data_IF_870934538197
#
_entry.id   IF_870934538197
#
_cell.length_a   1.000
_cell.length_b   1.000
_cell.length_c   1.000
_cell.angle_alpha   90.00
_cell.angle_beta   90.00
_cell.angle_gamma   90.00
#
_symmetry.space_group_name_H-M   'P 1'
#
loop_
_entity.id
_entity.type
_entity.pdbx_description
1 polymer ?
#
# COMPACT_ATOMS: atom_id res chain seq x y z
N UNK A 1 -3.83 41.50 1.39
CA UNK A 1 -3.35 40.37 2.86
C UNK A 1 -1.66 40.68 2.77
N UNK A 2 -1.33 41.04 3.56
CA UNK A 2 0.19 41.18 3.90
C UNK A 2 0.62 39.33 4.19
N UNK A 3 1.90 38.53 3.44
CA UNK A 3 1.91 37.13 3.55
C UNK A 3 2.97 37.59 4.61
N UNK A 4 2.31 36.53 5.63
CA UNK A 4 2.66 36.50 6.90
C UNK A 4 4.25 35.94 7.32
N UNK A 5 4.29 34.57 6.30
CA UNK A 5 5.51 34.23 5.87
C UNK A 5 7.05 35.31 5.91
N UNK A 6 6.49 36.24 5.19
CA UNK A 6 7.52 36.88 4.72
C UNK A 6 8.45 37.96 5.92
N UNK A 7 8.30 37.61 7.08
CA UNK A 7 8.73 38.20 7.94
C UNK A 7 10.03 36.89 8.33
N UNK A 8 9.69 35.81 7.66
CA UNK A 8 10.57 35.16 8.25
C UNK A 8 12.25 35.53 7.57
N UNK A 9 13.27 34.72 8.11
CA UNK A 9 14.66 34.55 7.43
C UNK A 9 14.86 33.13 6.94
N UNK A 10 14.23 32.20 7.43
CA UNK A 10 14.84 31.13 6.98
C UNK A 10 13.43 30.26 6.59
N UNK A 11 12.72 29.39 5.75
CA UNK A 11 11.78 28.68 5.64
C UNK A 11 12.37 27.25 5.87
N UNK A 12 11.59 26.58 5.87
CA UNK A 12 11.97 24.81 6.39
C UNK A 12 10.81 24.47 5.43
N UNK A 13 10.82 23.86 4.23
CA UNK A 13 9.64 22.83 3.66
C UNK A 13 9.87 21.76 3.68
N UNK A 14 8.71 21.09 4.70
CA UNK A 14 9.01 20.23 5.01
C UNK A 14 8.27 18.84 4.10
N UNK A 15 9.23 17.93 3.53
CA UNK A 15 9.11 16.72 2.89
C UNK A 15 7.22 16.34 2.25
N UNK A 16 6.03 16.25 3.10
CA UNK A 16 4.79 16.56 2.93
C UNK A 16 4.14 17.25 1.91
N UNK A 17 4.64 18.58 1.83
CA UNK A 17 4.61 19.44 1.32
C UNK A 17 4.55 19.36 -0.62
N UNK A 18 5.89 18.78 -0.89
CA UNK A 18 6.14 18.59 -2.26
C UNK A 18 5.42 17.31 -3.13
N UNK A 19 4.53 16.57 -1.89
CA UNK A 19 3.82 15.57 -2.66
C UNK A 19 2.80 15.96 -3.14
N UNK A 20 2.17 17.29 -2.65
CA UNK A 20 1.20 17.42 -3.67
C UNK A 20 1.56 18.36 -5.12
N UNK A 21 1.10 18.21 -6.33
CA UNK A 21 1.09 18.72 -7.54
C UNK A 21 0.02 20.46 -7.04
N UNK A 22 -0.85 20.16 -6.28
CA UNK A 22 -1.27 21.94 -6.38
C UNK A 22 -0.74 22.80 -5.18
N UNK A 23 0.52 22.20 -4.26
CA UNK A 23 1.06 23.04 -3.39
C UNK A 23 2.04 23.72 -4.42
N UNK A 24 2.73 23.23 -5.52
CA UNK A 24 3.99 23.53 -6.43
C UNK A 24 3.29 25.22 -7.30
N UNK A 25 1.75 25.04 -7.22
CA UNK A 25 1.33 26.27 -7.86
C UNK A 25 1.40 27.32 -6.60
N UNK A 26 1.02 26.68 -6.11
CA UNK A 26 0.93 28.35 -4.32
C UNK A 26 2.76 28.53 -4.15
N UNK A 27 3.11 27.46 -4.03
CA UNK A 27 4.86 28.29 -3.90
C UNK A 27 5.30 28.30 -4.73
N UNK A 28 4.65 28.75 -6.02
CA UNK A 28 5.29 29.40 -7.08
C UNK A 28 5.21 30.92 -7.15
N UNK A 29 3.98 30.78 -6.77
CA UNK A 29 3.24 32.28 -6.47
C UNK A 29 3.87 32.58 -5.76
N UNK A 30 3.85 32.43 -4.81
CA UNK A 30 4.29 32.93 -3.04
C UNK A 30 5.86 33.23 -3.35
N UNK A 31 6.69 32.60 -4.15
CA UNK A 31 8.60 32.59 -4.19
C UNK A 31 8.18 33.86 -5.26
N UNK A 32 7.59 33.83 -6.08
CA UNK A 32 7.26 35.23 -7.02
C UNK A 32 6.96 36.41 -6.78
N UNK A 33 6.06 36.28 -5.34
CA UNK A 33 5.91 37.65 -4.58
C UNK A 33 6.92 38.02 -3.94
N UNK A 34 7.77 36.92 -3.31
CA UNK A 34 9.11 37.21 -2.15
C UNK A 34 9.88 38.17 -3.25
N UNK A 35 9.84 38.16 -4.24
CA UNK A 35 11.10 39.27 -5.22
C UNK A 35 10.73 40.27 -4.79
N UNK A 36 9.42 40.91 -4.96
CA UNK A 36 8.90 42.47 -4.97
C UNK A 36 9.50 42.91 -3.36
N UNK A 37 9.77 42.24 -1.90
CA UNK A 37 9.84 42.79 -0.78
C UNK A 37 11.55 42.24 -0.52
N UNK A 38 12.47 42.77 -0.35
CA UNK A 38 13.69 42.86 -0.13
C UNK A 38 14.71 42.39 1.17
N UNK A 39 13.82 41.50 1.59
CA UNK A 39 14.72 40.47 2.57
C UNK A 39 14.80 39.09 2.39
N UNK A 40 16.22 39.01 2.22
CA UNK A 40 16.66 37.63 1.88
C UNK A 40 15.89 36.58 2.79
N UNK A 41 14.84 35.65 2.35
CA UNK A 41 14.41 34.28 2.98
C UNK A 41 15.40 33.07 1.80
N UNK A 42 15.52 32.60 2.69
CA UNK A 42 16.52 31.40 2.60
C UNK A 42 15.52 30.21 2.54
N UNK A 43 15.28 29.46 1.89
CA UNK A 43 14.79 27.92 1.43
C UNK A 43 15.62 27.02 2.53
N UNK A 44 15.24 26.71 3.19
CA UNK A 44 15.79 25.48 3.78
C UNK A 44 15.23 23.96 3.39
N UNK A 45 15.90 22.89 2.25
CA UNK A 45 15.22 21.97 1.60
C UNK A 45 16.59 20.42 2.33
N UNK A 46 15.60 19.69 2.46
CA UNK A 46 16.60 18.31 2.72
C UNK A 46 17.21 17.96 1.39
N UNK A 47 18.43 17.54 1.57
CA UNK A 47 18.98 16.79 0.60
C UNK A 47 18.75 15.46 -0.19
N UNK A 48 17.81 14.87 0.89
CA UNK A 48 17.20 13.60 0.30
C UNK A 48 16.10 13.82 -0.79
N UNK A 49 15.36 15.23 -1.74
CA UNK A 49 14.74 15.70 -2.16
C UNK A 49 15.47 15.30 -3.24
N UNK A 50 16.63 15.27 -3.91
CA UNK A 50 17.35 15.05 -5.20
C UNK A 50 17.30 13.58 -5.26
N UNK A 51 16.96 12.75 -4.37
CA UNK A 51 17.26 10.83 -4.62
C UNK A 51 15.46 10.75 -4.66
N UNK A 52 14.40 11.45 -4.18
CA UNK A 52 12.90 11.61 -4.63
C UNK A 52 12.94 11.91 -5.92
N UNK A 53 13.46 12.79 -6.47
CA UNK A 53 13.52 13.15 -7.31
C UNK A 53 13.56 12.16 -8.74
N UNK A 54 14.86 11.20 -8.36
CA UNK A 54 15.86 10.28 -9.12
C UNK A 54 14.45 8.99 -9.01
N UNK A 55 13.88 8.60 -7.39
CA UNK A 55 13.06 7.77 -7.29
C UNK A 55 11.78 8.01 -8.24
N UNK A 56 11.46 9.18 -8.54
CA UNK A 56 9.88 9.46 -9.05
C UNK A 56 9.97 9.32 -10.77
N UNK A 57 10.84 9.68 -10.86
CA UNK A 57 12.01 8.96 -12.80
C UNK A 57 12.12 7.72 -12.43
N UNK A 58 12.37 6.87 -11.85
CA UNK A 58 12.70 5.78 -11.76
C UNK A 58 11.22 4.64 -11.62
N UNK A 59 10.43 5.80 -11.01
CA UNK A 59 9.09 5.05 -10.81
C UNK A 59 8.19 5.03 -12.06
N UNK A 60 8.41 6.08 -12.64
CA UNK A 60 7.85 6.65 -14.28
C UNK A 60 6.84 7.49 -13.39
N UNK A 61 6.70 8.37 -12.66
CA UNK A 61 6.71 9.47 -11.77
C UNK A 61 7.00 10.65 -12.70
N UNK A 62 6.98 10.94 -13.87
CA UNK A 62 7.81 11.75 -14.44
C UNK A 62 6.98 13.52 -14.04
N UNK A 63 5.61 13.37 -14.00
CA UNK A 63 4.66 14.98 -13.72
C UNK A 63 5.72 15.12 -12.72
N UNK A 64 5.74 14.56 -11.11
CA UNK A 64 5.98 14.84 -9.75
C UNK A 64 7.57 15.01 -10.00
N UNK A 65 8.14 14.29 -10.58
CA UNK A 65 9.96 14.93 -10.63
C UNK A 65 9.84 16.01 -11.14
N UNK A 66 9.07 16.66 -12.34
CA UNK A 66 9.42 17.74 -13.35
C UNK A 66 9.12 18.76 -12.18
N UNK A 67 7.65 18.71 -11.66
CA UNK A 67 7.29 19.38 -10.41
C UNK A 67 7.95 19.92 -9.23
N UNK A 68 8.90 19.19 -8.77
CA UNK A 68 9.89 19.18 -7.94
C UNK A 68 10.94 19.81 -8.64
N UNK A 69 11.36 19.37 -9.80
CA UNK A 69 12.80 19.81 -10.78
C UNK A 69 12.61 21.48 -10.61
N UNK A 70 11.36 21.41 -11.07
CA UNK A 70 11.13 23.06 -11.53
C UNK A 70 10.92 24.09 -10.06
N UNK A 71 10.80 23.36 -9.36
CA UNK A 71 10.98 23.93 -7.38
C UNK A 71 12.43 24.59 -7.29
N UNK A 72 12.80 23.34 -6.97
CA UNK A 72 14.30 23.09 -7.23
C UNK A 72 15.00 24.51 -8.27
N UNK A 73 14.82 24.73 -9.03
CA UNK A 73 15.04 24.82 -9.96
C UNK A 73 14.96 26.61 -10.43
N UNK A 74 13.79 26.76 -9.71
CA UNK A 74 13.62 28.13 -8.85
C UNK A 74 13.91 28.42 -8.12
N UNK A 75 13.89 28.04 -6.76
CA UNK A 75 15.11 28.28 -5.65
C UNK A 75 16.87 28.88 -6.05
N UNK A 76 17.23 27.55 -7.28
CA UNK A 76 18.24 27.90 -7.12
C UNK A 76 19.01 29.14 -7.90
N UNK A 77 18.04 29.46 -8.78
CA UNK A 77 17.97 30.95 -10.14
C UNK A 77 17.88 31.85 -8.78
N UNK A 78 17.35 32.28 -8.53
CA UNK A 78 16.67 32.74 -7.33
C UNK A 78 18.04 33.09 -5.99
N UNK A 79 18.91 32.08 -5.61
CA UNK A 79 20.05 32.24 -4.95
C UNK A 79 19.22 32.26 -3.80
N UNK A 80 18.07 31.58 -3.16
CA UNK A 80 17.36 31.23 -2.01
C UNK A 80 17.23 30.06 -1.13
N UNK A 81 17.45 29.09 -1.96
CA UNK A 81 18.23 27.63 -1.05
C UNK A 81 19.04 27.54 -0.41
N UNK A 82 18.88 26.65 0.50
CA UNK A 82 20.61 25.92 1.11
C UNK A 82 19.64 24.26 1.24
N UNK A 83 20.57 23.67 1.27
CA UNK A 83 20.51 22.21 1.95
C UNK A 83 20.97 22.05 3.08
N UNK A 84 20.16 20.85 3.65
CA UNK A 84 20.48 20.29 4.99
C UNK A 84 20.62 18.81 4.44
N UNK A 85 21.59 18.61 5.41
CA UNK A 85 21.85 16.77 5.54
C UNK A 85 21.13 16.03 6.98
N UNK A 86 20.47 15.65 6.55
CA UNK A 86 19.79 14.43 7.44
C UNK A 86 20.18 13.07 7.23
N UNK A 87 20.24 12.35 8.00
CA UNK A 87 21.03 11.00 8.22
C UNK A 87 20.21 10.04 7.93
N UNK A 88 18.74 10.60 7.77
CA UNK A 88 18.11 9.66 7.08
C UNK A 88 16.78 9.95 6.93
N UNK A 89 15.90 9.29 5.98
CA UNK A 89 14.46 10.05 5.86
C UNK A 89 13.70 10.40 6.85
N UNK A 90 13.68 12.08 7.35
CA UNK A 90 12.30 12.01 8.25
C UNK A 90 12.67 11.52 9.74
N UNK A 91 14.36 11.88 9.80
CA UNK A 91 14.64 11.77 11.15
C UNK A 91 14.42 12.83 12.01
N UNK A 92 13.18 13.20 12.70
CA UNK A 92 12.91 14.58 13.11
C UNK A 92 13.51 15.08 14.21
N UNK A 93 14.35 13.73 14.94
CA UNK A 93 15.06 14.09 16.08
C UNK A 93 16.67 15.27 15.56
N UNK A 94 17.32 14.97 14.49
CA UNK A 94 18.51 15.69 13.93
C UNK A 94 17.71 17.09 13.48
N UNK A 95 16.27 17.16 13.02
CA UNK A 95 15.92 18.53 12.81
C UNK A 95 15.54 19.46 14.09
N UNK A 96 15.08 18.83 15.26
CA UNK A 96 15.32 19.23 16.25
C UNK A 96 16.41 19.94 16.79
N UNK A 97 17.75 18.79 16.46
CA UNK A 97 19.02 19.36 16.57
C UNK A 97 19.45 20.71 16.08
N UNK A 98 19.30 20.12 14.81
CA UNK A 98 19.74 21.52 13.51
C UNK A 98 18.91 22.75 13.98
N UNK A 99 17.24 22.62 14.42
CA UNK A 99 16.64 24.36 14.88
C UNK A 99 17.45 25.01 16.14
N UNK A 100 17.31 23.89 17.15
CA UNK A 100 17.66 23.96 18.35
C UNK A 100 19.17 24.49 18.47
N UNK A 101 20.26 24.59 17.42
CA UNK A 101 21.40 25.19 17.57
C UNK A 101 21.13 26.28 16.53
N UNK A 102 20.03 26.81 15.97
CA UNK A 102 19.77 27.72 14.87
C UNK A 102 19.83 29.25 15.87
N UNK A 103 20.30 30.23 14.99
CA UNK A 103 20.76 31.44 15.58
C UNK A 103 18.97 31.76 16.10
N UNK A 104 19.47 32.59 17.49
CA UNK A 104 18.22 33.46 18.16
C UNK A 104 17.67 34.59 17.65
N UNK A 105 18.41 35.05 16.78
CA UNK A 105 18.32 36.65 15.87
C UNK A 105 17.57 36.23 14.62
N UNK A 106 17.46 35.07 14.73
CA UNK A 106 16.56 34.75 13.23
C UNK A 106 15.09 34.42 13.49
N UNK A 107 13.90 34.78 12.42
CA UNK A 107 12.79 34.38 12.42
C UNK A 107 12.72 32.97 11.31
N UNK A 108 12.37 31.87 11.39
CA UNK A 108 12.09 30.81 11.26
C UNK A 108 10.53 29.97 10.63
N UNK A 109 10.27 30.25 9.67
CA UNK A 109 8.95 29.20 9.42
C UNK A 109 9.26 27.79 8.65
N UNK A 110 8.15 26.99 8.78
CA UNK A 110 8.26 25.67 9.09
C UNK A 110 6.97 25.53 8.18
N UNK A 111 7.21 25.01 6.98
CA UNK A 111 5.37 24.61 6.26
C UNK A 111 5.43 23.21 5.99
N UNK A 112 4.79 22.25 6.67
CA UNK A 112 4.09 21.54 6.97
C UNK A 112 2.72 20.96 6.52
N UNK A 113 2.44 19.79 6.43
CA UNK A 113 1.07 19.15 6.21
C UNK A 113 1.08 18.14 7.27
N UNK A 114 1.85 17.92 8.31
CA UNK A 114 1.77 17.01 9.31
C UNK A 114 1.74 17.47 10.79
N UNK A 115 1.19 17.10 11.41
CA UNK A 115 0.65 17.52 12.33
C UNK A 115 2.16 16.28 13.73
N UNK A 116 2.35 15.38 13.48
CA UNK A 116 3.54 15.39 13.99
C UNK A 116 4.73 15.71 13.61
N UNK A 117 5.08 16.45 12.52
CA UNK A 117 6.02 17.04 12.74
C UNK A 117 5.68 18.61 13.35
N UNK A 118 4.58 19.10 13.34
CA UNK A 118 4.08 20.20 14.19
C UNK A 118 4.36 20.12 15.53
N UNK A 119 3.82 18.23 16.08
CA UNK A 119 4.10 18.32 17.82
C UNK A 119 5.48 18.62 18.05
N UNK A 120 6.30 17.86 17.46
CA UNK A 120 7.83 17.51 17.46
C UNK A 120 8.23 19.42 17.66
N UNK A 121 8.00 20.23 16.42
CA UNK A 121 8.70 21.63 16.59
C UNK A 121 7.71 22.59 17.77
N UNK A 122 6.55 22.36 18.18
CA UNK A 122 5.77 22.46 19.09
C UNK A 122 6.94 22.45 20.46
N UNK A 123 7.03 21.88 20.63
CA UNK A 123 8.29 21.83 21.78
C UNK A 123 9.91 22.57 21.89
N UNK A 124 10.05 22.93 20.54
CA UNK A 124 11.20 24.17 19.60
C UNK A 124 10.46 24.81 20.24
N UNK A 125 9.23 25.27 19.94
CA UNK A 125 8.60 27.19 19.96
C UNK A 125 8.94 27.48 21.37
N UNK A 126 8.54 26.47 22.26
CA UNK A 126 9.06 26.89 23.88
C UNK A 126 9.87 27.14 24.40
N UNK A 127 11.46 26.69 23.52
CA UNK A 127 12.55 27.59 23.61
C UNK A 127 12.73 28.21 22.77
N UNK A 128 12.24 28.19 21.66
CA UNK A 128 12.59 29.61 20.48
C UNK A 128 11.40 30.17 20.14
N UNK A 129 10.88 30.94 20.37
CA UNK A 129 9.92 32.19 20.32
C UNK A 129 9.67 32.56 19.07
N UNK A 130 10.97 32.52 17.49
CA UNK A 130 10.74 33.18 16.82
C UNK A 130 10.60 31.81 15.64
N UNK A 131 9.99 30.80 15.93
CA UNK A 131 9.57 29.71 15.41
C UNK A 131 8.00 29.84 14.44
N UNK A 132 7.84 29.98 13.58
CA UNK A 132 6.00 30.15 12.85
C UNK A 132 6.10 28.57 12.25
N UNK A 133 4.57 27.99 11.72
CA UNK A 133 4.31 27.27 11.98
C UNK A 133 3.43 27.37 10.72
N UNK A 134 3.31 26.86 9.84
CA UNK A 134 2.26 27.27 8.45
C UNK A 134 2.11 25.91 7.80
N UNK A 135 0.99 26.03 7.04
CA UNK A 135 0.14 24.68 6.17
C UNK A 135 -0.18 25.23 4.82
N UNK A 136 -0.45 24.54 3.89
CA UNK A 136 -0.97 24.89 2.77
C UNK A 136 -1.78 24.50 2.81
N UNK A 137 -3.59 25.41 2.58
CA UNK A 137 -4.85 25.72 2.11
C UNK A 137 -5.07 25.21 1.11
N UNK A 138 -6.47 25.00 0.52
CA UNK A 138 -6.54 25.00 -1.12
C UNK A 138 -6.34 26.15 -1.77
N UNK A 139 -5.90 27.36 -0.97
CA UNK A 139 -5.77 28.61 -2.21
C UNK A 139 -4.48 29.41 -1.20
N UNK A 140 -4.11 29.13 -0.47
CA UNK A 140 -2.79 30.08 0.63
C UNK A 140 -1.80 29.22 1.20
N UNK A 141 -0.76 29.84 1.78
CA UNK A 141 -0.29 29.50 2.58
C UNK A 141 -0.86 30.59 4.20
N UNK A 142 -1.27 29.74 5.10
CA UNK A 142 -1.67 30.09 6.10
C UNK A 142 -0.68 29.70 7.37
N UNK A 143 -0.93 30.99 8.36
CA UNK A 143 -0.17 30.62 9.49
C UNK A 143 -0.85 29.71 10.51
N UNK A 144 -0.67 28.66 11.03
CA UNK A 144 -0.85 27.72 11.76
C UNK A 144 -1.54 28.66 13.65
N UNK A 145 -2.23 28.90 13.38
CA UNK A 145 -2.49 29.42 15.07
C UNK A 145 -3.23 28.29 15.97
N UNK A 146 -2.78 28.50 17.16
CA UNK A 146 -3.12 27.87 18.09
C UNK A 146 -4.43 28.43 18.50
N UNK A 147 -5.40 27.60 17.72
CA UNK A 147 -7.24 27.63 18.46
C UNK A 147 -7.21 27.62 19.49
N UNK A 148 -7.38 28.14 20.82
CA UNK A 148 -7.82 28.45 21.79
C UNK A 148 -8.66 27.57 22.22
N UNK A 149 -8.50 26.03 22.99
CA UNK A 149 -9.20 24.92 22.97
C UNK A 149 -9.75 24.57 22.74
N UNK A 150 -9.88 24.32 21.28
CA UNK A 150 -10.82 23.20 20.91
C UNK A 150 -10.14 22.07 21.54
N UNK A 151 -10.40 21.14 22.14
CA UNK A 151 -9.76 19.89 22.50
C UNK A 151 -8.65 19.40 21.78
N UNK A 152 -7.72 19.52 22.02
CA UNK A 152 -6.71 19.20 21.33
C UNK A 152 -7.06 17.17 21.40
N UNK A 153 -6.50 16.89 20.04
CA UNK A 153 -6.72 15.49 20.12
C UNK A 153 -5.30 14.65 21.07
N UNK A 154 -5.25 15.27 21.58
CA UNK A 154 -3.76 14.12 22.05
C UNK A 154 -4.62 13.30 22.96
N UNK A 155 -5.45 13.28 23.40
CA UNK A 155 -6.18 12.01 24.21
C UNK A 155 -6.90 10.65 23.34
N UNK A 156 -7.52 11.42 21.98
CA UNK A 156 -8.14 10.55 21.17
C UNK A 156 -7.58 9.53 20.12
N UNK A 157 -6.00 10.02 20.56
CA UNK A 157 -5.20 8.38 19.49
C UNK A 157 -5.22 7.27 20.67
N UNK A 158 -5.44 6.90 21.65
CA UNK A 158 -5.45 6.46 22.53
C UNK A 158 -6.80 6.04 23.00
N UNK A 159 -6.84 4.76 22.28
CA UNK A 159 -8.26 4.04 22.59
C UNK A 159 -7.85 3.19 23.53
N UNK A 160 -7.85 3.59 25.05
CA UNK A 160 -8.17 2.15 26.27
C UNK A 160 -9.58 1.80 26.29
N UNK A 161 -8.68 0.55 25.85
CA UNK A 161 -9.82 -0.87 26.14
C UNK A 161 -10.31 -1.12 24.65
N UNK A 162 -10.73 -2.37 24.76
CA UNK A 162 -10.92 -3.02 23.11
C UNK A 162 -12.69 -2.62 22.94
N UNK A 163 -13.10 -1.58 23.14
CA UNK A 163 -14.73 -0.46 23.49
C UNK A 163 -14.50 0.09 22.00
N UNK A 164 -14.92 -0.17 21.23
CA UNK A 164 -15.68 0.77 20.27
C UNK A 164 -15.34 2.31 20.00
N UNK A 165 -14.55 2.76 19.41
CA UNK A 165 -14.21 4.19 19.64
C UNK A 165 -15.99 4.94 19.19
N UNK A 166 -15.81 5.59 19.56
CA UNK A 166 -16.91 7.27 19.40
C UNK A 166 -17.78 6.55 17.98
N UNK A 167 -19.15 5.90 18.17
CA UNK A 167 -19.91 5.98 16.70
C UNK A 167 -20.19 6.78 16.01
N UNK A 168 -19.09 6.62 15.43
CA UNK A 168 -18.72 7.60 13.88
C UNK A 168 -19.63 6.68 12.54
N UNK A 169 -20.44 8.09 12.20
CA UNK A 169 -20.98 7.50 10.70
C UNK A 169 -19.77 7.64 9.76
N UNK A 170 -19.87 6.25 9.10
CA UNK A 170 -18.92 6.50 7.82
C UNK A 170 -19.27 5.92 6.41
N UNK A 171 -20.81 6.89 6.48
CA UNK A 171 -21.74 6.21 5.23
C UNK A 171 -21.70 7.39 4.24
N UNK A 172 -21.58 8.36 4.54
CA UNK A 172 -21.02 9.62 3.64
C UNK A 172 -19.99 10.28 3.99
N UNK A 173 -19.15 9.95 3.91
CA UNK A 173 -17.80 10.83 3.98
C UNK A 173 -17.42 11.20 2.80
N UNK A 174 -17.14 12.48 2.97
CA UNK A 174 -16.38 13.19 1.21
C UNK A 174 -14.76 13.53 1.44
N UNK A 175 -14.60 13.54 2.93
CA UNK A 175 -12.93 13.99 3.23
C UNK A 175 -12.87 12.81 4.37
N UNK A 176 -11.13 12.35 4.33
CA UNK A 176 -10.73 12.07 5.73
C UNK A 176 -9.20 12.48 5.31
N UNK A 177 -8.61 12.16 6.49
CA UNK A 177 -7.64 13.47 7.16
C UNK A 177 -6.35 11.99 6.81
N UNK A 178 -5.52 12.20 6.54
CA UNK A 178 -4.00 11.26 6.81
C UNK A 178 -3.13 12.04 7.23
N UNK A 179 -2.37 12.01 8.46
CA UNK A 179 -1.19 12.65 8.64
C UNK A 179 0.11 12.76 8.09
N UNK A 180 0.13 11.75 7.04
CA UNK A 180 1.20 12.09 5.80
C UNK A 180 0.91 12.49 4.58
N UNK A 181 -0.57 12.78 4.08
CA UNK A 181 -1.04 12.93 2.94
C UNK A 181 -2.03 14.29 3.04
N UNK A 182 -2.54 14.68 4.18
CA UNK A 182 -3.63 15.78 4.48
C UNK A 182 -4.48 15.55 4.72
N UNK A 183 -5.86 16.23 4.13
CA UNK A 183 -6.67 16.01 3.62
C UNK A 183 -7.11 15.39 2.29
N UNK A 184 -7.86 14.41 2.31
CA UNK A 184 -7.76 13.42 1.19
C UNK A 184 -9.46 13.03 0.77
N UNK A 185 -9.50 14.01 -0.10
CA UNK A 185 -11.40 14.20 -0.95
C UNK A 185 -11.26 12.50 -1.59
N UNK A 186 -12.68 11.88 -1.11
CA UNK A 186 -13.07 10.70 -1.31
C UNK A 186 -14.21 10.81 -3.05
N UNK A 187 -13.66 10.44 -3.87
CA UNK A 187 -14.77 10.01 -4.57
C UNK A 187 -15.84 8.81 -4.58
N UNK A 188 -16.93 9.67 -4.07
CA UNK A 188 -18.12 8.55 -3.68
C UNK A 188 -18.60 8.01 -4.92
N UNK A 189 -18.48 8.19 -6.26
CA UNK A 189 -19.01 7.59 -6.83
C UNK A 189 -17.84 6.60 -7.52
N UNK A 190 -16.80 6.31 -6.77
CA UNK A 190 -15.88 5.52 -6.71
C UNK A 190 -15.92 4.20 -5.81
N UNK A 191 -17.06 4.34 -4.79
CA UNK A 191 -16.79 3.51 -3.34
C UNK A 191 -17.47 1.87 -3.98
N UNK A 192 -16.76 1.32 -3.30
CA UNK A 192 -17.00 -0.32 -3.63
C UNK A 192 -17.64 -0.64 -2.16
N UNK A 193 -17.97 -1.35 -1.82
CA UNK A 193 -18.20 -2.20 -0.21
C UNK A 193 -18.09 -3.24 -0.07
N UNK A 194 -17.25 -3.66 0.92
CA UNK A 194 -16.23 -5.34 1.46
C UNK A 194 -17.12 -5.61 2.33
N UNK A 195 -16.71 -6.52 2.96
CA UNK A 195 -17.21 -7.31 4.21
C UNK A 195 -16.12 -6.40 5.28
N UNK A 196 -15.66 -6.03 5.56
CA UNK A 196 -14.97 -5.10 6.62
C UNK A 196 -15.14 -3.06 6.39
N UNK A 197 -15.16 -3.04 5.45
CA UNK A 197 -15.10 -1.35 5.60
C UNK A 197 -15.58 -1.02 3.75
N UNK A 198 -15.42 0.00 3.27
CA UNK A 198 -15.57 0.90 1.63
C UNK A 198 -14.15 1.08 1.20
N UNK A 199 -13.88 0.56 0.11
CA UNK A 199 -13.03 1.98 -0.31
C UNK A 199 -13.35 2.59 -1.96
N UNK A 200 -12.41 4.08 -1.61
CA UNK A 200 -13.11 4.81 -2.36
C UNK A 200 -11.46 5.12 -3.19
N UNK A 201 -11.75 5.87 -4.22
CA UNK A 201 -10.55 6.20 -4.83
C UNK A 201 -10.35 7.96 -4.84
N UNK A 202 -9.40 8.37 -4.34
CA UNK A 202 -8.97 9.71 -4.03
C UNK A 202 -8.55 10.59 -5.10
N UNK A 203 -8.89 11.50 -5.45
CA UNK A 203 -8.55 12.67 -6.58
C UNK A 203 -6.54 12.57 -6.53
N UNK A 204 -5.94 12.17 -5.51
CA UNK A 204 -5.14 11.97 -5.45
C UNK A 204 -4.03 10.83 -6.15
N UNK A 205 -5.17 10.13 -7.02
CA UNK A 205 -4.38 8.75 -7.19
C UNK A 205 -4.42 7.79 -6.36
N UNK A 206 -4.55 7.50 -4.98
CA UNK A 206 -4.33 6.81 -3.64
C UNK A 206 -5.80 6.30 -3.92
N UNK A 207 -6.21 5.26 -2.82
CA UNK A 207 -7.35 4.58 -2.27
C UNK A 207 -7.25 4.66 -1.00
N UNK A 208 -8.89 5.00 -0.21
CA UNK A 208 -8.59 4.94 1.06
C UNK A 208 -9.78 4.00 1.39
N UNK A 209 -9.19 2.88 2.19
CA UNK A 209 -9.67 1.80 2.96
C UNK A 209 -10.75 2.64 4.17
N UNK A 210 -12.08 2.64 4.28
CA UNK A 210 -12.77 3.49 5.50
C UNK A 210 -13.73 1.96 6.50
N UNK A 211 -13.39 1.54 7.14
CA UNK A 211 -13.54 0.61 7.92
C UNK A 211 -15.28 0.92 8.43
N UNK A 212 -16.37 -0.25 8.07
CA UNK A 212 -17.31 -0.34 9.68
C UNK A 212 -16.98 -0.19 10.59
N UNK A 213 -17.95 0.20 11.29
CA UNK A 213 -17.82 0.85 12.70
C UNK A 213 -17.57 -0.57 13.67
N UNK A 214 -18.17 -1.50 13.62
CA UNK A 214 -17.22 -2.63 14.16
C UNK A 214 -16.05 -3.07 13.93
N UNK A 215 -15.00 -2.67 12.72
CA UNK A 215 -13.90 -2.51 12.54
C UNK A 215 -13.06 -1.49 12.88
N UNK A 216 -13.69 -0.48 13.54
CA UNK A 216 -12.93 0.24 13.97
C UNK A 216 -12.57 0.10 15.37
N UNK A 217 -11.33 -0.57 15.31
CA UNK A 217 -10.90 -1.31 16.85
C UNK A 217 -9.36 -0.80 17.55
N UNK A 218 -8.82 -0.88 18.28
CA UNK A 218 -7.68 -0.21 18.74
C UNK A 218 -6.71 -1.69 17.97
N UNK A 219 -7.24 -2.64 18.20
CA UNK A 219 -6.72 -4.26 17.40
C UNK A 219 -6.44 -3.54 15.89
N UNK A 220 -7.09 -3.35 15.44
CA UNK A 220 -7.05 -2.75 13.95
C UNK A 220 -5.87 -1.01 13.44
N UNK A 221 -6.13 -0.51 14.87
CA UNK A 221 -5.24 0.74 14.75
C UNK A 221 -3.67 0.42 15.22
N UNK A 222 -3.78 -0.37 16.11
CA UNK A 222 -2.17 -0.79 16.86
C UNK A 222 -1.49 -1.68 15.31
N UNK A 223 -2.62 -2.65 14.50
CA UNK A 223 -1.67 -3.40 13.72
C UNK A 223 -1.84 -2.59 12.42
N UNK A 224 -2.13 -1.49 11.94
CA UNK A 224 -1.83 -0.73 10.78
C UNK A 224 -0.75 -0.06 10.88
N UNK A 225 -0.65 0.82 12.51
CA UNK A 225 0.40 1.35 12.87
C UNK A 225 1.84 1.15 12.75
N UNK A 226 1.47 -0.54 13.12
CA UNK A 226 3.04 -1.38 12.81
C UNK A 226 3.45 -2.18 11.40
N UNK A 227 1.98 -2.38 10.84
CA UNK A 227 2.53 -2.13 9.53
C UNK A 227 2.96 -0.67 8.77
N UNK A 228 2.69 -0.08 9.16
CA UNK A 228 3.23 1.27 8.29
C UNK A 228 4.79 1.60 8.89
N UNK A 229 4.94 1.39 10.37
CA UNK A 229 6.50 1.49 10.74
C UNK A 229 7.18 0.22 10.30
N UNK A 230 6.45 -0.60 9.58
CA UNK A 230 7.41 -1.77 8.54
C UNK A 230 8.17 -1.44 7.83
N UNK A 231 7.31 -0.31 6.93
CA UNK A 231 7.64 0.19 5.54
C UNK A 231 8.02 -0.64 4.56
N UNK A 232 7.18 -1.93 4.52
CA UNK A 232 7.28 -2.45 3.70
C UNK A 232 7.86 -1.49 1.76
N UNK A 233 8.56 -2.11 1.81
CA UNK A 233 8.60 -1.70 -0.08
C UNK A 233 8.62 -2.68 -1.30
N UNK A 234 7.52 -2.72 -1.40
CA UNK A 234 7.13 -3.68 -2.91
C UNK A 234 6.24 -2.72 -3.60
N UNK A 235 6.27 -2.65 -4.68
CA UNK A 235 5.57 -1.62 -5.54
C UNK A 235 4.10 -2.78 -6.27
N UNK A 236 4.32 -4.16 -6.27
CA UNK A 236 3.32 -4.98 -5.99
C UNK A 236 2.39 -5.53 -5.02
N UNK A 237 2.69 -5.08 -3.67
CA UNK A 237 1.85 -5.06 -2.44
C UNK A 237 1.40 -3.50 -2.06
N UNK A 238 -0.04 -3.48 -2.39
CA UNK A 238 -0.89 -2.90 -1.74
C UNK A 238 -0.63 -1.91 -0.19
N UNK A 239 0.13 -1.72 0.05
CA UNK A 239 0.33 -1.95 1.57
C UNK A 239 -0.37 -0.58 2.46
N UNK A 240 -0.73 -0.57 3.44
CA UNK A 240 -0.96 0.54 4.15
C UNK A 240 0.42 1.46 4.21
N UNK A 241 0.20 2.57 3.75
CA UNK A 241 1.31 3.92 3.91
C UNK A 241 0.78 4.87 4.99
N UNK A 242 -0.35 5.03 5.37
CA UNK A 242 -1.00 6.12 6.40
C UNK A 242 -2.02 5.93 6.98
N UNK A 243 -2.26 6.00 8.23
CA UNK A 243 -3.40 5.93 8.73
C UNK A 243 -4.55 6.87 8.38
N UNK A 244 -5.68 7.10 8.16
CA UNK A 244 -6.86 8.09 7.89
C UNK A 244 -7.87 8.24 9.00
N UNK A 245 -8.36 9.29 9.43
CA UNK A 245 -9.47 10.26 10.34
C UNK A 245 -10.34 10.58 9.88
N UNK A 246 -11.20 10.73 10.77
CA UNK A 246 -12.24 11.45 10.66
C UNK A 246 -12.82 12.17 11.52
N UNK A 247 -12.43 13.59 12.05
CA UNK A 247 -12.79 14.05 13.25
C UNK A 247 -11.78 13.96 14.75
N UNK A 248 -10.42 13.66 14.14
CA UNK A 248 -9.92 12.25 14.88
C UNK A 248 -9.63 11.46 15.13
N UNK A 249 -10.90 10.84 14.78
CA UNK A 249 -11.32 9.67 15.19
C UNK A 249 -10.82 8.69 13.99
N UNK A 250 -9.75 7.60 14.27
CA UNK A 250 -9.33 6.71 12.80
C UNK A 250 -10.30 5.63 12.60
N UNK A 251 -10.60 5.97 11.33
CA UNK A 251 -11.32 5.35 10.27
C UNK A 251 -11.07 3.93 9.29
N UNK A 252 -9.22 3.98 9.37
CA UNK A 252 -8.98 3.40 8.06
C UNK A 252 -7.41 3.82 7.63
N UNK A 253 -7.52 3.48 6.85
CA UNK A 253 -5.68 3.41 5.71
C UNK A 253 -5.67 3.96 4.35
N UNK A 254 -4.80 4.49 3.92
CA UNK A 254 -4.74 4.91 2.71
C UNK A 254 -3.61 3.91 2.35
N UNK A 255 -3.67 3.60 0.95
CA UNK A 255 -2.75 2.53 -0.11
C UNK A 255 -3.01 3.12 -1.52
N UNK A 256 -1.88 2.54 -2.18
CA UNK A 256 -1.42 2.93 -3.62
C UNK A 256 -2.84 2.15 -4.33
N UNK A 257 -3.20 3.09 -5.62
CA UNK A 257 -4.04 2.90 -6.66
C UNK A 257 -3.54 2.19 -7.46
N UNK A 258 -3.93 0.82 -7.96
CA UNK A 258 -3.65 -0.13 -9.24
C UNK A 258 -4.39 0.62 -9.95
N UNK A 259 -4.24 1.28 -11.05
CA UNK A 259 -5.08 1.56 -12.39
C UNK A 259 -4.86 0.50 -13.68
N UNK A 260 -6.05 0.50 -14.65
CA UNK A 260 -5.47 -0.46 -15.66
C UNK A 260 -5.42 -1.85 -15.18
N UNK A 261 -6.49 -2.72 -14.20
CA UNK A 261 -6.23 -4.13 -13.85
C UNK A 261 -7.30 -4.35 -13.45
N UNK A 262 -7.37 -5.97 -13.80
CA UNK A 262 -8.55 -6.64 -13.30
C UNK A 262 -7.89 -7.82 -11.97
N UNK A 263 -9.26 -8.02 -11.56
CA UNK A 263 -9.42 -9.05 -10.67
C UNK A 263 -8.93 -10.34 -11.46
N UNK A 264 -8.13 -11.14 -10.38
CA UNK A 264 -7.54 -13.07 -10.94
C UNK A 264 -9.12 -13.34 -10.66
N UNK A 265 -10.05 -13.14 -10.05
CA UNK A 265 -11.35 -13.75 -10.24
C UNK A 265 -11.80 -13.76 -11.55
N UNK A 266 -11.86 -11.87 -11.97
CA UNK A 266 -12.74 -11.74 -13.81
C UNK A 266 -11.84 -12.61 -14.79
N UNK A 267 -10.74 -12.49 -14.13
CA UNK A 267 -9.56 -13.03 -15.56
C UNK A 267 -9.79 -14.76 -15.45
N UNK A 268 -10.18 -15.38 -14.42
CA UNK A 268 -10.32 -16.59 -13.95
C UNK A 268 -11.69 -17.00 -14.94
N UNK A 269 -12.74 -16.41 -14.55
CA UNK A 269 -14.41 -16.18 -15.05
C UNK A 269 -14.50 -15.89 -16.37
N UNK A 270 -13.67 -15.57 -17.08
CA UNK A 270 -13.37 -15.10 -18.72
C UNK A 270 -12.34 -16.36 -19.15
N UNK A 271 -11.85 -17.33 -18.53
CA UNK A 271 -11.18 -18.03 -18.81
C UNK A 271 -9.69 -18.09 -19.14
N UNK A 272 -9.15 -16.82 -19.03
CA UNK A 272 -8.06 -15.95 -19.17
C UNK A 272 -7.78 -15.79 -21.12
N UNK A 273 -9.24 -15.54 -21.50
CA UNK A 273 -8.71 -15.02 -22.74
C UNK A 273 -8.07 -14.47 -23.58
N UNK A 274 -7.53 -13.33 -22.63
CA UNK A 274 -6.61 -12.33 -23.10
C UNK A 274 -5.30 -12.81 -23.07
N UNK A 275 -4.86 -13.82 -22.37
CA UNK A 275 -3.21 -14.20 -22.01
C UNK A 275 -3.18 -15.72 -22.88
N UNK A 276 -1.79 -15.72 -23.43
CA UNK A 276 -1.29 -16.83 -23.93
C UNK A 276 -1.10 -17.96 -22.48
N UNK A 277 -1.10 -18.86 -22.97
CA UNK A 277 -0.28 -19.74 -21.94
C UNK A 277 1.08 -19.82 -21.24
N UNK A 278 2.28 -18.59 -21.97
CA UNK A 278 3.08 -18.46 -21.48
C UNK A 278 2.87 -17.20 -20.74
N UNK A 279 2.20 -16.07 -20.86
CA UNK A 279 1.82 -15.64 -20.13
C UNK A 279 0.74 -15.42 -18.77
N UNK A 280 0.44 -17.26 -19.08
CA UNK A 280 -0.40 -17.33 -17.52
C UNK A 280 0.75 -18.10 -16.25
N UNK A 281 1.89 -18.81 -17.16
CA UNK A 281 2.89 -19.15 -16.03
C UNK A 281 3.71 -17.93 -15.62
N UNK A 282 3.62 -16.71 -16.60
CA UNK A 282 4.52 -15.77 -16.15
C UNK A 282 3.74 -15.15 -14.71
N UNK A 283 2.04 -14.51 -14.86
CA UNK A 283 1.56 -14.60 -13.78
C UNK A 283 1.19 -14.93 -12.75
N UNK A 284 1.33 -16.53 -13.03
CA UNK A 284 1.81 -17.40 -11.64
C UNK A 284 2.82 -17.69 -11.25
N UNK A 285 4.45 -16.81 -11.73
CA UNK A 285 5.52 -16.59 -11.19
C UNK A 285 5.69 -15.66 -10.39
N UNK A 286 4.39 -14.45 -10.73
CA UNK A 286 4.73 -12.80 -10.27
C UNK A 286 3.88 -13.56 -9.05
N UNK A 287 2.88 -13.82 -8.95
CA UNK A 287 2.09 -14.03 -7.50
C UNK A 287 2.69 -15.14 -6.76
N UNK A 288 3.50 -16.21 -7.03
CA UNK A 288 3.97 -17.17 -6.29
C UNK A 288 5.52 -16.51 -5.51
N UNK A 289 6.33 -15.54 -6.60
CA UNK A 289 7.18 -14.60 -6.15
C UNK A 289 6.93 -13.54 -4.76
N UNK A 290 5.83 -13.23 -5.05
CA UNK A 290 5.05 -11.60 -4.09
C UNK A 290 4.77 -12.83 -2.84
N UNK A 291 4.08 -14.03 -2.80
CA UNK A 291 3.79 -14.56 -1.79
C UNK A 291 5.47 -15.06 -0.72
N UNK A 292 6.26 -15.44 -1.40
CA UNK A 292 7.75 -15.48 -0.86
C UNK A 292 8.02 -14.40 -0.84
N UNK A 293 8.20 -13.52 -0.85
CA UNK A 293 8.52 -12.36 -0.86
C UNK A 293 7.57 -12.00 0.99
N UNK A 294 6.66 -11.79 1.25
CA UNK A 294 5.99 -11.93 2.28
C UNK A 294 6.12 -12.94 3.19
N UNK A 295 6.08 -13.77 2.99
CA UNK A 295 6.96 -15.06 3.85
C UNK A 295 8.29 -15.32 4.64
N UNK A 296 8.89 -14.43 3.75
CA UNK A 296 10.30 -14.35 3.68
C UNK A 296 10.41 -13.21 5.31
N UNK A 297 9.28 -12.47 5.35
CA UNK A 297 9.35 -11.61 5.95
C UNK A 297 8.45 -11.91 7.14
N UNK A 298 8.02 -12.81 7.37
CA UNK A 298 7.07 -13.25 8.23
C UNK A 298 5.72 -13.18 8.28
N UNK A 299 5.45 -12.23 6.84
CA UNK A 299 3.74 -11.90 6.80
C UNK A 299 2.80 -12.68 6.12
N UNK A 300 2.06 -13.05 6.84
CA UNK A 300 1.49 -14.36 6.36
C UNK A 300 -0.47 -13.28 5.55
N UNK A 301 -0.95 -13.48 4.32
CA UNK A 301 -2.03 -12.95 3.99
C UNK A 301 -3.40 -13.21 4.17
N UNK A 302 -3.74 -15.00 4.68
CA UNK A 302 -4.48 -15.17 5.52
C UNK A 302 -5.39 -14.98 4.96
N UNK A 303 -6.09 -14.48 4.15
CA UNK A 303 -7.82 -14.20 3.02
C UNK A 303 -6.96 -14.34 2.15
N UNK A 304 -6.22 -15.09 1.37
CA UNK A 304 -5.63 -15.75 0.23
C UNK A 304 -6.62 -15.89 -0.71
N UNK A 305 -7.41 -15.48 -1.86
CA UNK A 305 -8.83 -15.30 -2.66
C UNK A 305 -8.16 -14.69 -3.84
N UNK A 306 -8.84 -14.59 -5.18
CA UNK A 306 -8.83 -14.61 -6.12
C UNK A 306 -9.29 -13.14 -6.61
N UNK A 307 -10.01 -12.48 -5.40
CA UNK A 307 -10.83 -10.98 -5.55
C UNK A 307 -9.34 -10.05 -4.79
N UNK A 308 -8.82 -10.38 -4.30
CA UNK A 308 -7.61 -10.07 -3.76
C UNK A 308 -6.44 -9.51 -4.40
N UNK A 309 -6.27 -10.36 -5.66
CA UNK A 309 -5.05 -10.12 -6.47
C UNK A 309 -5.41 -9.53 -7.66
N UNK A 310 -4.70 -8.63 -8.35
CA UNK A 310 -5.11 -7.66 -9.29
C UNK A 310 -3.84 -7.95 -10.18
N UNK A 311 -4.67 -8.18 -11.67
CA UNK A 311 -3.33 -8.22 -12.86
C UNK A 311 -4.23 -7.41 -13.73
N UNK A 312 -2.33 -6.39 -14.08
CA UNK A 312 -2.26 -5.88 -14.59
C UNK A 312 -1.92 -5.82 -16.33
N UNK A 313 -1.01 -6.68 -16.11
CA UNK A 313 -0.06 -7.19 -16.88
C UNK A 313 0.74 -8.91 -16.74
N UNK A 314 1.10 -9.71 -17.21
CA UNK A 314 1.90 -11.59 -16.87
C UNK A 314 2.70 -10.85 -16.21
N UNK A 315 3.45 -9.32 -16.49
CA UNK A 315 4.33 -9.17 -15.35
C UNK A 315 4.21 -7.88 -14.08
N UNK A 316 2.65 -7.87 -14.54
CA UNK A 316 2.45 -6.96 -13.00
C UNK A 316 1.08 -7.39 -12.24
N UNK A 317 1.20 -8.40 -10.89
CA UNK A 317 0.20 -8.93 -10.26
C UNK A 317 0.51 -8.11 -9.06
N UNK A 318 -0.67 -7.52 -8.65
CA UNK A 318 -0.98 -6.61 -7.17
C UNK A 318 -1.40 -7.02 -6.60
N UNK A 319 -0.96 -7.39 -5.40
CA UNK A 319 -1.89 -7.94 -3.92
C UNK A 319 -2.49 -6.85 -3.32
N UNK A 320 -3.98 -6.74 -3.21
CA UNK A 320 -4.77 -5.72 -2.55
C UNK A 320 -5.29 -6.44 -1.20
N UNK A 321 -5.80 -5.23 -0.47
CA UNK A 321 -6.46 -5.79 0.70
C UNK A 321 -5.33 -6.30 2.08
N UNK A 322 -4.11 -5.60 1.92
CA UNK A 322 -3.10 -6.15 3.03
C UNK A 322 -3.16 -5.59 4.32
N UNK A 323 -4.42 -4.67 5.07
CA UNK A 323 -4.85 -4.40 6.06
C UNK A 323 -5.18 -5.63 7.15
N UNK A 324 -5.74 -6.44 6.10
CA UNK A 324 -6.32 -7.92 6.62
C UNK A 324 -5.13 -8.84 7.08
N UNK A 325 -3.64 -8.80 6.46
CA UNK A 325 -2.41 -9.77 6.67
C UNK A 325 -2.29 -10.23 8.03
N UNK A 326 -2.04 -10.95 8.63
CA UNK A 326 -1.18 -11.28 9.61
C UNK A 326 0.21 -10.85 9.61
N UNK A 327 0.40 -10.19 10.78
CA UNK A 327 1.52 -9.48 11.30
C UNK A 327 2.19 -9.67 12.43
N UNK A 328 3.29 -10.24 12.81
CA UNK A 328 3.56 -10.58 14.69
C UNK A 328 2.73 -11.38 14.80
N UNK A 329 1.88 -10.72 16.20
CA UNK A 329 1.02 -11.42 17.31
C UNK A 329 -0.25 -11.01 16.17
N UNK A 330 -1.13 -10.21 15.16
CA UNK A 330 -2.09 -9.69 14.87
C UNK A 330 -2.95 -10.60 13.48
N UNK A 331 -2.82 -11.71 14.41
CA UNK A 331 -4.41 -12.71 13.32
C UNK A 331 -4.63 -11.88 12.14
N UNK A 332 -4.60 -12.65 11.44
CA UNK A 332 -6.03 -12.42 10.36
C UNK A 332 -7.35 -12.91 10.12
N UNK A 333 -8.30 -11.59 10.53
CA UNK A 333 -9.50 -12.27 11.01
C UNK A 333 -10.42 -12.83 9.97
N UNK A 334 -10.14 -12.86 8.89
CA UNK A 334 -11.21 -13.24 7.62
C UNK A 334 -10.42 -14.59 6.93
N UNK A 335 -11.16 -15.48 6.22
CA UNK A 335 -10.94 -16.04 5.45
C UNK A 335 -12.12 -17.09 4.70
N UNK A 336 -11.33 -17.28 3.95
CA UNK A 336 -12.88 -17.70 2.47
C UNK A 336 -13.09 -19.22 2.40
N UNK A 337 -13.89 -19.36 2.79
CA UNK A 337 -13.92 -21.25 2.86
C UNK A 337 -13.47 -22.25 2.03
N UNK A 338 -13.44 -21.22 0.29
CA UNK A 338 -13.08 -22.06 -0.87
C UNK A 338 -11.47 -21.98 -0.85
N UNK A 339 -10.96 -21.35 -0.18
CA UNK A 339 -9.31 -21.20 -0.27
C UNK A 339 -8.80 -21.35 0.80
N UNK A 340 -9.40 -21.95 1.80
CA UNK A 340 -8.96 -22.10 3.38
C UNK A 340 -9.28 -23.94 3.84
N UNK A 341 -8.22 -24.87 3.75
CA UNK A 341 -8.33 -25.72 4.56
C UNK A 341 -8.98 -26.36 5.56
N UNK A 342 -8.08 -25.51 6.55
CA UNK A 342 -8.93 -25.65 7.74
C UNK A 342 -10.05 -24.70 8.20
N UNK A 343 -10.81 -25.71 8.81
CA UNK A 343 -12.24 -25.26 9.44
C UNK A 343 -11.96 -23.93 10.56
N UNK A 344 -12.13 -22.56 10.37
CA UNK A 344 -12.27 -21.87 11.95
C UNK A 344 -13.28 -21.93 11.92
N UNK A 345 -13.52 -21.29 13.57
CA UNK A 345 -14.96 -20.89 14.26
C UNK A 345 -14.64 -19.70 14.08
N UNK A 346 -15.84 -18.81 13.46
CA UNK A 346 -16.05 -17.43 13.57
C UNK A 346 -15.41 -16.32 14.52
N UNK A 347 -15.06 -16.85 15.82
CA UNK A 347 -14.80 -16.04 16.75
C UNK A 347 -13.63 -16.75 17.42
N UNK A 348 -12.88 -17.95 16.71
CA UNK A 348 -11.64 -18.07 16.75
C UNK A 348 -10.49 -17.38 15.92
N UNK A 349 -10.65 -17.13 14.90
CA UNK A 349 -10.23 -16.36 13.47
C UNK A 349 -9.32 -15.41 13.85
N UNK A 350 -10.04 -14.35 14.87
CA UNK A 350 -9.56 -13.25 15.49
C UNK A 350 -8.38 -13.45 16.49
N UNK A 351 -8.10 -14.62 16.99
CA UNK A 351 -7.41 -15.02 18.18
C UNK A 351 -6.63 -16.13 17.51
N UNK A 352 -6.33 -16.68 16.59
CA UNK A 352 -5.67 -17.69 16.01
C UNK A 352 -4.77 -17.37 15.27
N UNK A 353 -3.57 -17.36 15.24
CA UNK A 353 -2.51 -17.53 14.01
C UNK A 353 -2.17 -19.10 13.59
N UNK A 354 -2.03 -18.39 12.23
CA UNK A 354 -1.71 -18.80 11.15
C UNK A 354 -0.64 -19.56 10.75
N UNK A 355 -0.43 -20.68 10.51
CA UNK A 355 1.25 -21.18 10.14
C UNK A 355 1.61 -20.98 8.83
N UNK A 356 2.56 -20.88 7.65
CA UNK A 356 2.81 -20.81 6.47
C UNK A 356 2.09 -22.29 5.83
N UNK A 357 2.03 -23.51 6.58
CA UNK A 357 1.11 -24.11 5.97
C UNK A 357 -0.11 -24.24 5.89
N UNK A 358 -0.89 -23.73 6.26
CA UNK A 358 -2.57 -23.02 6.21
C UNK A 358 -2.26 -22.21 4.95
N UNK A 359 -1.16 -21.23 4.35
CA UNK A 359 -1.25 -20.91 3.12
C UNK A 359 -0.99 -21.36 2.00
N UNK A 360 -0.44 -22.97 2.02
CA UNK A 360 -0.32 -23.40 0.89
C UNK A 360 -1.14 -24.05 -0.09
N UNK A 361 -2.21 -24.32 0.76
CA UNK A 361 -3.67 -24.55 -0.36
C UNK A 361 -4.35 -23.56 -0.61
N UNK A 362 -4.39 -22.53 -0.64
CA UNK A 362 -5.27 -21.56 -1.59
C UNK A 362 -3.90 -20.82 -2.65
N UNK A 363 -2.33 -21.12 -2.03
CA UNK A 363 -1.42 -20.78 -3.08
C UNK A 363 -1.62 -21.97 -4.28
N UNK A 364 -1.33 -23.42 -3.82
CA UNK A 364 -1.52 -24.43 -4.51
C UNK A 364 -2.61 -24.53 -5.51
N UNK A 365 -3.73 -24.45 -5.34
CA UNK A 365 -5.70 -23.85 -5.96
C UNK A 365 -4.83 -23.11 -6.81
N UNK A 366 -4.74 -21.67 -6.42
CA UNK A 366 -4.46 -20.90 -7.61
C UNK A 366 -3.69 -20.75 -8.53
N UNK A 367 -1.95 -21.62 -8.28
CA UNK A 367 -1.29 -21.77 -9.14
C UNK A 367 -1.63 -22.88 -9.87
N UNK A 368 -2.59 -23.59 -9.47
CA UNK A 368 -3.30 -24.84 -10.47
C UNK A 368 -4.34 -24.05 -11.50
N UNK A 369 -5.33 -23.10 -10.54
CA UNK A 369 -6.23 -22.25 -11.66
C UNK A 369 -5.70 -21.44 -12.44
N UNK A 370 -4.66 -20.48 -12.36
CA UNK A 370 -3.65 -20.05 -13.31
C UNK A 370 -3.20 -20.54 -14.59
N UNK A 371 -2.57 -21.32 -14.09
CA UNK A 371 -1.74 -22.27 -15.05
C UNK A 371 -2.50 -23.00 -16.07
N UNK A 372 -3.52 -23.42 -15.48
CA UNK A 372 -4.66 -24.64 -16.26
C UNK A 372 -5.70 -24.35 -16.49
N UNK A 373 -6.23 -22.77 -16.34
CA UNK A 373 -7.24 -21.97 -16.93
C UNK A 373 -8.55 -22.26 -16.10
N UNK A 374 -8.66 -23.41 -15.35
CA UNK A 374 -10.33 -23.74 -15.43
C UNK A 374 -10.61 -23.87 -14.09
N UNK A 375 -11.67 -23.76 -13.71
CA UNK A 375 -12.56 -23.36 -12.30
C UNK A 375 -12.75 -25.43 -12.05
N UNK A 376 -11.62 -25.99 -11.40
CA UNK A 376 -11.36 -27.64 -11.38
C UNK A 376 -11.72 -27.67 -9.87
N UNK A 377 -12.71 -26.64 -9.07
CA UNK A 377 -12.90 -26.69 -7.60
C UNK A 377 -14.50 -27.22 -7.63
N UNK A 378 -14.94 -27.80 -6.90
CA UNK A 378 -16.49 -27.87 -6.64
C UNK A 378 -17.01 -26.40 -7.06
N UNK A 379 -18.43 -26.45 -8.00
CA UNK A 379 -19.45 -26.33 -8.09
C UNK A 379 -20.23 -25.97 -6.61
N UNK A 380 -20.25 -24.75 -6.30
CA UNK A 380 -20.69 -24.14 -4.92
C UNK A 380 -22.14 -24.99 -4.86
N UNK A 381 -22.89 -25.23 -5.42
CA UNK A 381 -24.23 -25.43 -6.05
C UNK A 381 -24.64 -26.78 -5.35
N UNK A 382 -23.83 -27.80 -4.82
CA UNK A 382 -23.99 -29.02 -4.55
C UNK A 382 -23.44 -29.34 -3.31
N UNK A 383 -22.88 -29.23 -2.39
CA UNK A 383 -21.77 -29.43 -1.19
C UNK A 383 -22.18 -29.12 -0.30
N UNK A 384 -22.35 -29.74 0.99
CA UNK A 384 -22.68 -29.16 1.90
C UNK A 384 -21.15 -28.60 2.48
N UNK A 385 -20.69 -27.40 2.46
CA UNK A 385 -19.14 -26.97 2.87
C UNK A 385 -18.31 -27.11 3.80
N UNK A 386 -19.40 -27.69 5.49
CA UNK A 386 -18.72 -27.89 6.48
C UNK A 386 -18.51 -29.48 6.22
N UNK A 387 -18.88 -30.61 5.36
CA UNK A 387 -18.42 -31.82 5.43
C UNK A 387 -17.77 -32.18 4.52
N UNK A 388 -17.20 -31.82 3.14
CA UNK A 388 -16.63 -31.64 2.07
C UNK A 388 -14.79 -32.17 2.25
N UNK A 389 -14.07 -33.10 2.34
CA UNK A 389 -12.90 -33.66 2.10
C UNK A 389 -12.11 -32.35 1.12
N UNK A 390 -11.96 -31.52 1.71
CA UNK A 390 -11.40 -30.34 1.02
C UNK A 390 -9.84 -31.03 0.37
N UNK A 391 -9.41 -31.92 0.66
CA UNK A 391 -8.37 -32.43 0.22
C UNK A 391 -8.33 -33.64 -1.39
N UNK A 392 -10.01 -33.82 -1.75
CA UNK A 392 -10.16 -34.09 -2.86
C UNK A 392 -9.98 -33.49 -3.66
N UNK A 393 -9.05 -32.47 -4.03
CA UNK A 393 -8.73 -31.63 -4.85
C UNK A 393 -8.55 -32.15 -6.43
N UNK A 394 -9.49 -31.98 -7.54
CA UNK A 394 -9.13 -32.43 -8.92
C UNK A 394 -7.92 -32.73 -8.96
N UNK A 395 -6.93 -33.35 -9.25
CA UNK A 395 -5.86 -33.68 -9.85
C UNK A 395 -6.41 -34.54 -11.57
N UNK A 396 -5.58 -33.63 -12.66
CA UNK A 396 -5.70 -34.05 -14.39
C UNK A 396 -5.86 -35.49 -14.58
N UNK A 397 -5.31 -36.29 -13.42
CA UNK A 397 -4.64 -37.55 -13.96
C UNK A 397 -5.51 -38.39 -12.68
N UNK A 398 -6.60 -38.93 -13.21
CA UNK A 398 -6.99 -40.20 -12.99
C UNK A 398 -8.27 -39.50 -11.39
N UNK A 399 -8.82 -39.00 -11.64
CA UNK A 399 -10.34 -39.35 -10.49
C UNK A 399 -11.67 -40.04 -11.49
N UNK A 400 -11.85 -41.22 -11.32
CA UNK A 400 -12.46 -41.63 -11.64
C UNK A 400 -14.35 -41.25 -12.06
N UNK A 401 -14.62 -40.94 -13.24
CA UNK A 401 -15.87 -39.90 -13.16
C UNK A 401 -15.87 -38.33 -13.64
N UNK A 402 -14.73 -37.84 -13.94
CA UNK A 402 -14.56 -36.42 -14.21
C UNK A 402 -13.66 -36.45 -15.52
N UNK A 403 -15.02 -35.75 -16.83
CA UNK A 403 -14.22 -35.36 -17.50
C UNK A 403 -13.09 -34.25 -17.62
N UNK A 404 -11.77 -34.61 -18.07
CA UNK A 404 -10.76 -33.22 -18.25
C UNK A 404 -11.10 -33.13 -19.56
N UNK A 405 -10.82 -31.89 -19.70
CA UNK A 405 -10.85 -30.89 -20.74
C UNK A 405 -9.88 -31.21 -21.36
N UNK A 406 -9.37 -31.52 -22.85
CA UNK A 406 -8.55 -31.64 -23.83
C UNK A 406 -7.05 -30.56 -23.50
N UNK A 407 -8.21 -29.35 -23.73
CA UNK A 407 -7.10 -28.36 -23.79
C UNK A 407 -6.02 -28.50 -22.25
N UNK A 408 -6.79 -29.01 -21.24
CA UNK A 408 -6.20 -28.73 -19.55
C UNK A 408 -5.06 -30.04 -19.73
N UNK A 409 -5.46 -31.09 -20.13
CA UNK A 409 -4.56 -31.76 -20.95
C UNK A 409 -3.12 -31.68 -21.84
N UNK A 410 -3.47 -30.98 -22.46
CA UNK A 410 -2.48 -30.77 -23.21
C UNK A 410 -1.24 -29.83 -22.81
N UNK A 411 -1.89 -28.73 -21.83
CA UNK A 411 -1.42 -27.83 -21.14
C UNK A 411 -0.19 -28.45 -20.33
N UNK A 412 -0.96 -29.56 -19.34
CA UNK A 412 -0.16 -30.34 -17.95
C UNK A 412 1.05 -31.33 -19.00
N UNK A 413 0.44 -32.19 -19.94
CA UNK A 413 1.17 -32.79 -20.31
C UNK A 413 2.64 -32.33 -21.16
N UNK A 414 2.22 -31.00 -22.23
CA UNK A 414 2.98 -30.62 -23.28
C UNK A 414 4.08 -29.07 -22.85
N UNK A 415 3.31 -28.54 -21.54
CA UNK A 415 3.88 -27.59 -21.00
C UNK A 415 4.22 -27.76 -19.95
N UNK A 416 3.59 -27.42 -19.02
CA UNK A 416 4.45 -28.31 -17.56
C UNK A 416 5.47 -29.38 -17.75
N UNK A 417 6.44 -28.99 -16.68
CA UNK A 417 7.68 -29.54 -16.67
C UNK A 417 7.61 -30.54 -15.87
N UNK A 418 8.34 -31.70 -15.38
CA UNK A 418 7.48 -33.00 -14.53
C UNK A 418 7.88 -32.56 -13.62
N UNK A 419 8.59 -31.00 -12.62
CA UNK A 419 8.65 -30.89 -11.48
C UNK A 419 7.59 -30.32 -11.22
N UNK A 420 7.14 -29.89 -12.11
CA UNK A 420 5.70 -28.84 -11.60
C UNK A 420 4.25 -29.42 -11.75
N UNK A 421 4.78 -30.36 -12.36
CA UNK A 421 3.54 -31.44 -12.24
C UNK A 421 3.73 -32.35 -11.02
N UNK A 422 4.73 -32.47 -10.58
CA UNK A 422 5.48 -33.90 -9.47
C UNK A 422 5.12 -32.69 -8.00
N UNK A 423 5.34 -31.20 -7.95
CA UNK A 423 4.63 -30.30 -7.44
C UNK A 423 3.28 -30.60 -6.67
N UNK A 424 2.76 -30.07 -7.78
CA UNK A 424 1.06 -30.77 -7.68
C UNK A 424 0.81 -32.04 -7.18
N UNK A 425 1.35 -33.10 -7.40
CA UNK A 425 0.96 -34.50 -6.96
C UNK A 425 1.45 -34.53 -5.52
N UNK A 426 2.60 -34.09 -5.18
CA UNK A 426 3.08 -34.25 -3.77
C UNK A 426 2.05 -33.44 -2.47
N UNK A 427 1.55 -32.45 -3.54
CA UNK A 427 0.68 -31.37 -2.35
C UNK A 427 -0.99 -32.04 -2.64
N UNK A 428 -1.50 -32.51 -3.67
CA UNK A 428 -2.95 -32.61 -3.56
C UNK A 428 -3.06 -34.29 -3.03
N UNK A 429 -2.01 -35.17 -3.66
CA UNK A 429 -2.29 -36.59 -3.14
C UNK A 429 -1.27 -36.96 -2.36
N UNK A 430 -0.09 -36.63 -1.90
CA UNK A 430 0.79 -36.86 -0.66
C UNK A 430 0.61 -35.89 0.49
N UNK A 431 -0.18 -34.64 0.41
CA UNK A 431 -0.20 -33.73 1.41
C UNK A 431 1.11 -32.87 1.89
N UNK A 432 1.87 -33.13 1.03
CA UNK A 432 3.87 -32.96 1.23
C UNK A 432 3.51 -31.36 0.50
N UNK A 433 4.63 -30.23 1.51
CA UNK A 433 4.74 -29.22 1.03
C UNK A 433 5.88 -28.72 -0.31
N UNK A 434 5.98 -28.44 -1.16
CA UNK A 434 7.13 -27.85 -1.53
C UNK A 434 7.53 -26.47 -1.18
N UNK A 435 8.38 -26.58 -1.09
CA UNK A 435 9.14 -24.93 -0.94
C UNK A 435 8.52 -23.68 -2.20
N UNK A 436 8.24 -22.78 -1.68
CA UNK A 436 7.96 -21.37 -2.61
C UNK A 436 8.94 -21.07 -3.51
N UNK A 437 10.05 -21.47 -3.03
CA UNK A 437 12.22 -20.80 -3.62
C UNK A 437 11.92 -21.91 -4.88
N UNK A 438 11.61 -23.03 -4.46
CA UNK A 438 11.33 -24.32 -5.71
C UNK A 438 10.50 -23.98 -6.19
N UNK A 439 9.34 -23.36 -6.48
CA UNK A 439 8.16 -23.70 -7.14
C UNK A 439 9.06 -22.29 -8.27
N UNK A 440 9.60 -20.58 -7.31
CA UNK A 440 9.35 -19.76 -8.41
C UNK A 440 10.72 -20.04 -9.20
N UNK A 441 11.50 -20.79 -8.45
CA UNK A 441 13.01 -21.13 -9.40
C UNK A 441 12.92 -21.97 -10.22
N UNK A 442 11.62 -23.09 -10.69
CA UNK A 442 11.15 -24.27 -11.38
C UNK A 442 10.50 -23.33 -12.87
N UNK A 443 9.79 -22.33 -12.30
CA UNK A 443 8.76 -21.97 -13.38
C UNK A 443 9.65 -20.60 -14.02
N UNK A 444 10.59 -19.62 -13.38
CA UNK A 444 11.55 -18.80 -14.08
C UNK A 444 12.70 -19.61 -14.85
N UNK A 445 13.24 -20.89 -14.44
CA UNK A 445 13.79 -21.65 -15.02
C UNK A 445 13.32 -22.19 -16.86
N UNK A 446 12.06 -22.52 -16.41
CA UNK A 446 10.84 -22.73 -17.61
C UNK A 446 10.62 -21.71 -18.71
N UNK A 447 10.46 -20.37 -17.98
CA UNK A 447 10.32 -18.97 -18.72
C UNK A 447 11.43 -18.81 -19.57
N UNK A 448 12.99 -19.01 -18.95
CA UNK A 448 13.58 -18.16 -19.43
C UNK A 448 14.14 -19.79 -20.61
N UNK A 449 13.58 -20.85 -20.46
CA UNK A 449 14.25 -21.75 -21.46
C UNK A 449 13.09 -21.66 -22.77
N UNK A 450 12.03 -20.96 -23.01
CA UNK A 450 10.91 -20.76 -23.54
C UNK A 450 11.69 -19.15 -24.37
N UNK A 451 11.71 -18.68 -23.92
CA UNK A 451 12.28 -17.00 -24.18
C UNK A 451 13.80 -17.04 -25.18
N UNK A 452 14.41 -18.17 -24.47
CA UNK A 452 15.84 -18.72 -25.57
C UNK A 452 15.25 -19.38 -26.69
N UNK A 453 14.25 -20.04 -26.90
CA UNK A 453 13.92 -21.09 -27.97
C UNK A 453 13.25 -20.17 -29.06
N UNK A 454 12.29 -19.23 -28.30
CA UNK A 454 11.64 -18.56 -29.47
C UNK A 454 12.59 -17.15 -30.14
N UNK A 455 14.07 -17.05 -29.48
CA UNK A 455 14.54 -16.06 -30.03
C UNK A 455 15.77 -17.25 -31.20
N UNK A 456 16.01 -18.62 -30.80
CA UNK A 456 16.63 -19.05 -31.72
C UNK A 456 15.46 -19.03 -32.93
N UNK A 457 14.63 -19.52 -32.86
CA UNK A 457 13.87 -19.55 -34.03
C UNK A 457 12.98 -18.24 -34.72
N UNK A 458 13.46 -17.36 -34.46
CA UNK A 458 13.52 -16.15 -34.83
C UNK A 458 14.62 -15.76 -35.71
N UNK A 459 15.49 -16.11 -35.63
CA UNK A 459 16.18 -16.02 -36.89
C UNK A 459 16.36 -17.23 -37.94
#
# INVERSE_FOLDING_TARGET
MEISIAKNNFIFIEDSVFIYPSFYKILKEYLEKIESNVSKITVLVDNSIKDRIENYKAENRFKEAYLLEGLIDILEEKKCISYIETNSYLDYSELKNIFSKARKDCEYGIITQRDDVFNVFKELKETCKLISFYYISESDIEEWKEQAQASTPKEAFYLQDDDYVNQIDTSDLDYVYSPKYGHLKLNIASKKNGGEGSVYKTYNNMMVKVFKQDNITYVNFKKLSEMIEMNLYNPYICWPRDLVYVNGNFVGYVMDEVKDSETLLSLRLQGFSEYSHIERFEICYNFLKHIKYLHDKGILIGDLKPDNILVKSANEVYFIDCGCYQINDYACPVCHPEYTKRVFKKDELKKQLRTVEDEYYPINKMAFEIMLMKNHTYSPDSLDIENTDKTQFYYPLKTEGVEVKTEDMAIWAQLMTSSMRKYFYYYFKQGKITDLAEWVKEIQFFLEKIKKENNTNGK
#
